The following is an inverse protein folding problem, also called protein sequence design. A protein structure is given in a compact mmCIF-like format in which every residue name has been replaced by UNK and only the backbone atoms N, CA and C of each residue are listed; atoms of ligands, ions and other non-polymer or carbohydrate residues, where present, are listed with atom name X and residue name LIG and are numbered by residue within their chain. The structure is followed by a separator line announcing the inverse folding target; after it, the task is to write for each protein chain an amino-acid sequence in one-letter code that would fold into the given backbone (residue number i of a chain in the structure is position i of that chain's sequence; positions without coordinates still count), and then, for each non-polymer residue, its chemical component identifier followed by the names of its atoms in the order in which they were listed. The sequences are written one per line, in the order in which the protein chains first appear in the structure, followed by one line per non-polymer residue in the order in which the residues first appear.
data_IF_104132399453
#
_entry.id   IF_104132399453
#
_cell.length_a   1.000
_cell.length_b   1.000
_cell.length_c   1.000
_cell.angle_alpha   90.00
_cell.angle_beta   90.00
_cell.angle_gamma   90.00
#
_symmetry.space_group_name_H-M   'P 1'
#
loop_
_entity.id
_entity.type
_entity.pdbx_description
1 polymer ?
#
# COMPACT_ATOMS: atom_id res chain seq x y z
N UNK A 1 11.27 36.52 -24.31
CA UNK A 1 10.58 36.81 -25.61
C UNK A 1 10.70 35.21 -26.03
N UNK A 2 11.69 34.03 -26.21
CA UNK A 2 11.81 32.90 -26.77
C UNK A 2 11.00 32.33 -26.44
N UNK A 3 10.11 32.26 -25.12
CA UNK A 3 9.07 30.95 -24.64
C UNK A 3 7.63 31.30 -25.76
N UNK A 4 7.35 32.15 -26.28
CA UNK A 4 6.27 32.63 -26.80
C UNK A 4 5.64 30.87 -27.65
N UNK A 5 4.39 30.64 -28.00
CA UNK A 5 3.91 29.22 -28.67
C UNK A 5 4.08 29.61 -30.37
N UNK A 6 4.82 30.81 -30.58
CA UNK A 6 4.94 30.90 -32.13
C UNK A 6 6.01 30.50 -32.57
N UNK A 7 6.98 29.95 -31.44
CA UNK A 7 8.65 30.06 -31.58
C UNK A 7 8.60 28.19 -31.07
N UNK A 8 7.45 27.47 -31.32
CA UNK A 8 7.78 26.12 -30.55
C UNK A 8 8.16 25.62 -31.80
N UNK A 9 8.13 25.41 -33.03
CA UNK A 9 8.98 24.96 -33.99
C UNK A 9 10.49 25.26 -33.99
N UNK A 10 10.83 26.44 -33.92
CA UNK A 10 12.35 26.77 -33.52
C UNK A 10 13.26 26.13 -32.37
N UNK A 11 11.93 26.39 -31.24
CA UNK A 11 13.02 25.27 -30.33
C UNK A 11 12.77 23.93 -30.32
N UNK A 12 11.71 23.42 -31.15
CA UNK A 12 12.02 22.02 -31.35
C UNK A 12 13.14 21.81 -32.35
N UNK A 13 13.33 22.46 -33.85
CA UNK A 13 14.18 22.29 -34.85
C UNK A 13 15.73 22.14 -33.92
N UNK A 14 16.06 23.22 -33.11
CA UNK A 14 17.30 23.18 -32.51
C UNK A 14 17.54 23.22 -31.05
N UNK A 15 16.73 22.60 -30.11
CA UNK A 15 17.19 22.16 -29.26
C UNK A 15 16.18 20.91 -28.65
N UNK A 16 15.12 20.69 -29.53
CA UNK A 16 14.29 19.33 -29.38
C UNK A 16 13.50 19.14 -28.43
N UNK A 17 12.81 20.84 -27.62
CA UNK A 17 11.73 21.03 -26.81
C UNK A 17 10.78 21.95 -27.68
N UNK A 18 9.30 20.73 -27.60
CA UNK A 18 8.23 21.52 -28.45
C UNK A 18 7.44 21.39 -26.61
N UNK A 19 6.62 22.64 -26.97
CA UNK A 19 6.02 23.15 -25.68
C UNK A 19 4.48 21.64 -26.17
N UNK A 20 3.88 21.99 -27.46
CA UNK A 20 2.82 21.19 -27.84
C UNK A 20 2.85 19.94 -27.40
N UNK A 21 4.52 19.32 -27.87
CA UNK A 21 4.53 17.83 -27.78
C UNK A 21 4.19 17.26 -26.03
N UNK A 22 4.80 18.33 -25.23
CA UNK A 22 4.79 18.40 -23.80
C UNK A 22 3.19 18.39 -22.95
N UNK A 23 2.53 19.15 -23.64
CA UNK A 23 0.98 19.57 -23.63
C UNK A 23 0.45 17.81 -24.01
N UNK A 24 0.56 17.79 -24.98
CA UNK A 24 0.00 16.31 -25.64
C UNK A 24 0.39 15.49 -24.78
N UNK A 25 1.71 15.32 -24.12
CA UNK A 25 1.99 14.08 -23.29
C UNK A 25 1.42 14.35 -22.00
N UNK A 26 1.50 15.47 -21.42
CA UNK A 26 0.46 15.44 -20.11
C UNK A 26 -0.35 15.70 -20.20
N UNK A 27 -1.09 16.29 -21.44
CA UNK A 27 -3.26 15.79 -21.45
C UNK A 27 -3.15 14.26 -21.01
N UNK A 28 -2.28 13.42 -21.82
CA UNK A 28 -2.73 12.02 -22.60
C UNK A 28 -2.36 11.12 -21.43
N UNK A 29 -1.26 11.41 -20.39
CA UNK A 29 -0.89 10.98 -18.88
C UNK A 29 -1.93 11.30 -17.84
N UNK A 30 -2.59 12.48 -18.03
CA UNK A 30 -3.80 13.32 -16.84
C UNK A 30 -4.78 11.94 -17.17
N UNK A 31 -5.28 11.92 -18.02
CA UNK A 31 -6.32 11.09 -19.14
C UNK A 31 -6.31 9.48 -18.63
N UNK A 32 -5.06 8.95 -18.99
CA UNK A 32 -4.64 7.43 -18.50
C UNK A 32 -4.67 7.51 -17.11
N UNK A 33 -4.54 8.68 -16.38
CA UNK A 33 -4.38 8.76 -14.80
C UNK A 33 -6.36 8.55 -14.41
N UNK A 34 -6.72 9.47 -14.50
CA UNK A 34 -8.48 9.79 -14.68
C UNK A 34 -8.90 8.18 -15.28
N UNK A 35 -9.14 7.47 -15.99
CA UNK A 35 -9.45 5.77 -16.52
C UNK A 35 -9.19 5.32 -15.49
N UNK A 36 -7.91 5.24 -15.26
CA UNK A 36 -7.50 4.06 -14.09
C UNK A 36 -8.29 4.19 -12.43
N UNK A 37 -8.24 5.61 -11.90
CA UNK A 37 -8.76 5.64 -11.17
C UNK A 37 -10.04 5.67 -10.96
N UNK A 38 -10.97 6.34 -12.09
CA UNK A 38 -12.53 5.88 -12.22
C UNK A 38 -12.49 4.17 -12.54
N UNK A 39 -12.02 3.63 -13.24
CA UNK A 39 -11.57 2.06 -13.12
C UNK A 39 -12.26 1.75 -11.56
N UNK A 40 -11.14 2.08 -10.90
CA UNK A 40 -10.77 1.48 -9.77
C UNK A 40 -12.12 1.74 -9.00
N UNK A 41 -12.31 3.09 -8.84
CA UNK A 41 -13.75 3.23 -7.98
C UNK A 41 -14.37 2.61 -8.19
N UNK A 42 -14.97 2.41 -9.58
CA UNK A 42 -15.87 1.54 -9.81
C UNK A 42 -15.71 0.00 -9.58
N UNK A 43 -15.05 -0.49 -9.47
CA UNK A 43 -14.91 -2.36 -9.67
C UNK A 43 -14.21 -2.76 -7.86
N UNK A 44 -13.27 -2.01 -7.55
CA UNK A 44 -12.82 -1.65 -6.04
C UNK A 44 -13.92 -1.20 -5.28
N UNK A 45 -15.03 -1.31 -4.83
CA UNK A 45 -16.47 -0.49 -4.61
C UNK A 45 -16.28 -0.77 -3.11
N UNK A 46 -15.37 -1.66 -2.32
CA UNK A 46 -15.03 -1.55 -0.77
C UNK A 46 -14.05 -1.82 -0.53
N UNK A 47 -13.98 -0.44 0.79
CA UNK A 47 -12.85 -0.34 1.75
C UNK A 47 -12.32 -1.92 2.17
N UNK A 48 -11.22 -2.24 2.45
CA UNK A 48 -10.92 -3.16 2.89
C UNK A 48 -11.10 -5.27 2.07
N UNK A 49 -11.25 -4.45 0.69
CA UNK A 49 -11.76 -5.43 -0.50
C UNK A 49 -10.18 -5.90 -0.46
N UNK A 50 -9.80 -7.20 -1.06
CA UNK A 50 -8.64 -7.78 -0.90
C UNK A 50 -8.61 -8.08 -2.20
N UNK A 51 -7.48 -7.76 -3.10
CA UNK A 51 -7.06 -7.51 -4.44
C UNK A 51 -6.08 -8.46 -4.68
N UNK A 52 -5.15 -8.75 -5.97
CA UNK A 52 -4.46 -9.57 -6.10
C UNK A 52 -3.57 -8.51 -7.06
N UNK A 53 -2.74 -7.86 -6.97
CA UNK A 53 -1.29 -7.04 -7.57
C UNK A 53 -0.71 -8.16 -7.93
N UNK A 54 -1.18 -7.86 -9.39
CA UNK A 54 0.20 -8.81 -10.72
C UNK A 54 0.94 -8.30 -11.64
N UNK A 55 2.18 -8.38 -12.47
CA UNK A 55 2.82 -8.45 -12.95
C UNK A 55 2.15 -8.79 -13.97
N UNK A 56 2.00 -8.51 -15.30
CA UNK A 56 1.35 -8.67 -16.45
C UNK A 56 2.04 -9.35 -17.22
N UNK A 57 3.87 -9.63 -17.40
CA UNK A 57 4.27 -9.92 -17.59
C UNK A 57 5.24 -11.13 -16.98
N UNK A 58 4.26 -11.27 -16.01
CA UNK A 58 4.77 -12.72 -15.32
C UNK A 58 4.42 -14.17 -16.02
N UNK A 59 4.45 -14.39 -16.26
CA UNK A 59 3.97 -15.99 -16.76
C UNK A 59 3.83 -17.36 -16.23
N UNK A 60 5.01 -17.14 -15.34
CA UNK A 60 4.80 -17.99 -14.00
C UNK A 60 3.77 -18.17 -12.52
N UNK A 61 2.97 -17.24 -12.60
CA UNK A 61 1.34 -17.59 -12.17
C UNK A 61 0.62 -18.50 -12.48
N UNK A 62 0.27 -19.14 -12.38
CA UNK A 62 0.14 -19.44 -10.48
C UNK A 62 1.46 -19.82 -9.21
N UNK A 63 2.11 -20.53 -9.83
CA UNK A 63 3.29 -21.03 -9.32
C UNK A 63 4.46 -20.12 -9.09
N UNK A 64 4.97 -20.00 -7.69
CA UNK A 64 5.91 -19.59 -7.24
C UNK A 64 7.40 -20.08 -7.82
N UNK A 65 8.60 -19.27 -8.00
CA UNK A 65 10.20 -19.74 -8.75
C UNK A 65 10.08 -20.01 -7.01
N UNK A 66 10.79 -21.88 -6.87
CA UNK A 66 10.87 -22.30 -5.59
C UNK A 66 12.26 -22.37 -5.48
N UNK A 67 13.24 -21.82 -5.98
CA UNK A 67 14.72 -21.51 -6.47
C UNK A 67 15.30 -20.04 -5.37
N UNK A 68 13.96 -18.97 -5.65
CA UNK A 68 14.13 -17.81 -5.27
C UNK A 68 13.40 -17.77 -3.63
N UNK A 69 14.79 -17.00 -2.32
CA UNK A 69 13.90 -16.88 -1.12
C UNK A 69 12.66 -16.10 -0.93
N UNK A 70 13.58 -15.11 -2.04
CA UNK A 70 12.60 -13.79 -1.83
C UNK A 70 11.41 -13.92 -2.53
N UNK A 71 9.77 -13.38 -1.39
CA UNK A 71 8.70 -13.94 -2.16
C UNK A 71 8.23 -13.07 -3.20
N UNK A 72 9.20 -11.97 -3.19
CA UNK A 72 8.31 -10.90 -4.79
C UNK A 72 9.27 -10.87 -5.76
N UNK A 73 10.89 -12.17 -5.55
CA UNK A 73 11.79 -12.41 -6.44
C UNK A 73 10.96 -14.17 -6.97
N UNK A 74 10.40 -14.61 -6.36
CA UNK A 74 9.71 -15.53 -6.53
C UNK A 74 7.88 -16.12 -7.20
N UNK A 75 7.39 -15.12 -6.92
CA UNK A 75 6.35 -14.34 -7.24
C UNK A 75 5.85 -13.29 -7.48
N UNK A 76 5.83 -12.39 -8.61
CA UNK A 76 5.43 -10.99 -8.90
C UNK A 76 4.20 -10.70 -8.54
N UNK A 77 2.98 -11.12 -7.87
CA UNK A 77 1.84 -11.18 -7.58
C UNK A 77 1.94 -11.43 -5.84
N UNK A 78 0.94 -10.10 -5.43
CA UNK A 78 0.61 -10.48 -3.73
C UNK A 78 -0.78 -9.91 -3.00
N UNK A 79 -1.17 -10.33 -2.67
CA UNK A 79 -2.77 -9.62 -2.32
C UNK A 79 -2.41 -8.98 -1.56
N UNK A 80 -3.29 -8.06 -1.69
CA UNK A 80 -3.29 -6.69 -0.48
C UNK A 80 -4.63 -6.30 -0.33
N UNK A 81 -4.96 -5.88 1.08
CA UNK A 81 -5.88 -4.86 1.32
C UNK A 81 -6.32 -3.47 0.71
N UNK A 82 -7.51 -3.59 -0.30
CA UNK A 82 -7.43 -2.01 -0.86
C UNK A 82 -7.67 -0.75 0.24
N UNK A 83 -7.50 -0.07 0.01
CA UNK A 83 -7.39 1.14 1.05
C UNK A 83 -8.48 2.17 -0.26
N UNK A 84 -8.11 2.61 -0.65
CA UNK A 84 -8.91 3.73 -1.64
C UNK A 84 -7.70 4.46 -3.20
N UNK A 85 -8.62 5.12 -3.71
CA UNK A 85 -8.19 6.16 -4.82
C UNK A 85 -7.40 7.36 -4.03
N UNK A 86 -5.46 7.95 -3.96
CA UNK A 86 -5.60 9.11 -3.81
C UNK A 86 -5.12 10.31 -4.55
N UNK A 87 -4.77 10.91 -4.25
CA UNK A 87 -4.25 11.75 -5.47
C UNK A 87 -2.73 10.99 -6.34
N UNK A 88 -2.32 10.48 -5.72
CA UNK A 88 -0.91 9.77 -5.81
C UNK A 88 -0.91 8.32 -6.13
N UNK A 89 -2.09 7.87 -5.88
CA UNK A 89 -2.09 6.04 -6.82
C UNK A 89 -3.43 5.91 -5.88
N UNK A 90 -3.01 4.17 -6.26
CA UNK A 90 -4.09 3.59 -5.50
C UNK A 90 -3.45 3.08 -4.30
N UNK A 91 -4.02 3.20 -3.01
CA UNK A 91 -3.60 3.25 -1.90
C UNK A 91 -3.70 1.26 -1.38
N UNK A 92 -2.74 0.73 -0.97
CA UNK A 92 -3.17 -0.92 -0.20
C UNK A 92 -2.58 -0.93 0.99
N UNK A 93 -3.02 -1.62 1.96
CA UNK A 93 -2.43 -1.66 3.68
C UNK A 93 -1.65 -2.78 3.22
N UNK A 94 -0.34 -2.30 4.26
CA UNK A 94 0.96 -3.27 3.54
C UNK A 94 1.17 -3.65 5.71
N UNK A 95 0.60 -2.66 6.75
CA UNK A 95 0.83 -2.79 7.94
C UNK A 95 -0.55 -1.92 8.82
N UNK A 96 -0.86 -2.96 9.62
CA UNK A 96 -1.94 -2.80 10.62
C UNK A 96 -1.64 -2.61 11.98
N UNK A 97 -1.32 -1.80 12.77
CA UNK A 97 -1.26 -2.53 14.33
C UNK A 97 -2.03 -1.66 15.37
N UNK A 98 -2.10 -2.24 16.65
CA UNK A 98 -3.10 -1.28 17.67
C UNK A 98 -2.07 -0.64 17.78
N UNK A 99 -2.60 0.64 18.29
CA UNK A 99 -2.02 1.86 18.26
C UNK A 99 -2.67 2.67 19.51
N UNK A 100 -1.90 3.82 19.95
CA UNK A 100 -2.10 4.52 20.95
C UNK A 100 -1.90 5.85 20.74
N UNK A 101 -2.91 7.08 20.90
CA UNK A 101 -2.61 7.91 20.66
C UNK A 101 -3.44 9.26 22.24
N UNK A 102 -2.58 9.96 22.95
CA UNK A 102 -2.60 10.50 23.67
C UNK A 102 -3.48 11.49 23.93
N UNK A 103 -4.29 12.24 24.81
CA UNK A 103 -5.40 12.68 24.62
C UNK A 103 -4.90 14.54 24.04
N UNK A 104 -3.28 15.00 23.96
CA UNK A 104 -2.25 15.92 23.47
C UNK A 104 -2.08 15.77 21.62
N UNK A 105 -2.62 14.43 21.33
CA UNK A 105 -2.67 14.28 19.91
C UNK A 105 -1.02 14.03 19.45
N UNK A 106 -0.20 14.35 20.34
CA UNK A 106 1.71 14.33 20.09
C UNK A 106 2.28 12.86 20.71
N UNK A 107 1.55 12.42 22.08
CA UNK A 107 2.50 11.28 22.34
C UNK A 107 1.85 10.05 22.07
N UNK A 108 2.42 9.36 21.25
CA UNK A 108 2.06 8.11 20.91
C UNK A 108 2.53 6.72 20.60
N UNK A 109 1.98 5.85 20.58
CA UNK A 109 2.84 4.45 20.34
C UNK A 109 2.23 3.41 19.52
N UNK A 110 2.65 2.30 19.17
CA UNK A 110 1.74 1.41 18.62
C UNK A 110 2.25 -0.26 18.90
N UNK A 111 1.91 -1.44 18.76
CA UNK A 111 2.32 -2.90 19.24
C UNK A 111 3.22 -3.54 17.80
N UNK A 112 4.23 -2.88 18.11
CA UNK A 112 5.33 -3.59 16.63
C UNK A 112 5.85 -5.13 16.56
N UNK A 113 5.13 -6.03 17.48
CA UNK A 113 5.33 -7.04 17.58
C UNK A 113 3.89 -8.51 16.61
N UNK A 114 3.02 -7.61 16.49
CA UNK A 114 1.83 -7.30 15.81
C UNK A 114 1.45 -7.29 14.60
N UNK A 115 0.61 -7.99 13.28
CA UNK A 115 0.28 -7.17 12.28
C UNK A 115 -0.66 -7.64 12.00
N UNK A 116 -1.67 -6.78 11.53
CA UNK A 116 -3.23 -7.20 11.56
C UNK A 116 -3.63 -6.76 10.32
N UNK A 117 -2.76 -7.01 9.55
CA UNK A 117 -2.82 -6.59 7.89
C UNK A 117 -2.98 -7.76 7.18
N UNK A 118 -2.82 -8.76 7.50
CA UNK A 118 -2.57 -10.09 6.97
C UNK A 118 -3.93 -10.04 5.79
N UNK A 119 -3.97 -10.79 4.33
CA UNK A 119 -4.93 -11.22 4.26
C UNK A 119 -5.80 -12.35 4.73
N UNK A 120 -6.75 -12.26 4.29
CA UNK A 120 -7.52 -13.56 5.20
C UNK A 120 -7.35 -14.82 4.31
N UNK A 121 -7.78 -14.91 3.00
CA UNK A 121 -7.63 -15.78 2.10
C UNK A 121 -6.05 -15.88 1.08
N UNK A 122 -5.23 -16.13 1.66
CA UNK A 122 -3.83 -16.30 0.56
C UNK A 122 -3.78 -18.01 0.14
N UNK A 123 -4.04 -18.04 -1.05
CA UNK A 123 -3.89 -19.41 -1.77
C UNK A 123 -2.30 -19.82 -1.70
N UNK A 124 -1.58 -19.06 -1.87
CA UNK A 124 0.07 -19.10 -1.81
C UNK A 124 0.79 -18.97 -0.23
N UNK A 125 0.02 -19.14 0.82
CA UNK A 125 0.55 -19.42 2.15
C UNK A 125 1.58 -20.74 2.32
N UNK A 126 2.25 -20.94 2.62
CA UNK A 126 3.68 -21.74 2.94
C UNK A 126 3.05 -22.42 4.28
N UNK A 127 3.32 -23.70 4.62
CA UNK A 127 3.25 -24.14 6.26
C UNK A 127 4.50 -23.18 7.06
N UNK A 128 5.55 -22.45 6.55
CA UNK A 128 6.18 -21.65 7.21
C UNK A 128 5.50 -20.12 7.55
N UNK A 129 4.22 -20.14 7.16
CA UNK A 129 4.01 -18.50 7.06
C UNK A 129 2.87 -19.10 8.26
N UNK A 130 2.53 -20.85 8.05
CA UNK A 130 1.71 -20.95 8.97
C UNK A 130 2.24 -20.74 10.54
N UNK A 131 3.33 -21.26 11.10
CA UNK A 131 3.60 -21.30 12.27
C UNK A 131 3.77 -19.77 12.52
N UNK A 132 4.34 -19.24 11.84
CA UNK A 132 4.76 -17.62 12.08
C UNK A 132 3.51 -16.84 12.55
N UNK A 133 1.94 -17.53 12.19
CA UNK A 133 0.80 -17.01 12.22
C UNK A 133 0.39 -17.24 14.00
N UNK A 134 0.93 -18.36 14.26
CA UNK A 134 0.79 -18.75 15.59
C UNK A 134 1.37 -17.68 16.32
N UNK A 135 2.43 -17.40 16.07
CA UNK A 135 3.10 -17.03 16.85
C UNK A 135 2.81 -15.20 16.93
N UNK A 136 2.48 -14.77 15.60
CA UNK A 136 1.53 -13.32 15.91
C UNK A 136 0.17 -13.59 16.28
N UNK A 137 -0.57 -14.67 16.39
CA UNK A 137 -1.75 -14.51 17.20
C UNK A 137 -1.40 -14.20 18.64
N UNK A 138 -0.49 -15.00 19.29
CA UNK A 138 0.01 -14.66 20.48
C UNK A 138 0.63 -13.66 21.15
N UNK A 139 1.27 -13.35 20.14
CA UNK A 139 1.70 -11.43 20.17
C UNK A 139 0.62 -10.37 19.65
N UNK A 140 -0.16 -10.56 18.87
CA UNK A 140 -2.00 -10.05 18.96
C UNK A 140 -2.84 -9.82 20.31
N UNK A 141 -2.69 -10.93 20.87
CA UNK A 141 -3.53 -11.60 22.15
C UNK A 141 -2.92 -10.43 23.31
N UNK A 142 -1.68 -10.21 23.25
CA UNK A 142 -0.91 -9.77 24.77
C UNK A 142 -0.68 -8.24 23.71
N UNK A 143 -0.51 -8.21 22.85
CA UNK A 143 -1.36 -6.29 22.46
C UNK A 143 -2.23 -6.38 22.83
N UNK A 144 -3.30 -6.72 22.41
CA UNK A 144 -5.15 -6.56 22.49
C UNK A 144 -5.07 -6.36 24.55
N UNK A 145 -4.80 -7.10 24.92
CA UNK A 145 -4.65 -6.55 26.48
C UNK A 145 -4.12 -5.38 26.92
N UNK A 146 -3.22 -5.32 27.03
CA UNK A 146 -2.59 -3.80 26.75
C UNK A 146 -3.51 -3.03 26.35
N UNK A 147 -3.85 -3.19 24.89
CA UNK A 147 -5.13 -1.79 24.18
C UNK A 147 -6.32 -2.03 24.65
N UNK A 148 -6.88 -3.08 25.53
CA UNK A 148 -7.91 -2.70 25.59
C UNK A 148 -7.83 -2.31 27.16
N UNK A 149 -6.74 -2.17 27.81
CA UNK A 149 -6.72 -1.58 29.17
C UNK A 149 -6.68 0.19 28.96
N UNK A 150 -6.20 0.54 27.41
CA UNK A 150 -6.51 1.91 27.48
C UNK A 150 -7.78 2.78 27.49
N UNK A 151 -7.74 3.72 27.47
CA UNK A 151 -9.07 4.32 27.41
C UNK A 151 -9.34 4.71 26.43
N UNK A 152 -10.87 4.43 25.51
CA UNK A 152 -11.29 3.80 24.13
C UNK A 152 -11.16 5.28 23.47
N UNK A 153 -10.87 6.16 24.29
CA UNK A 153 -10.72 7.36 22.74
C UNK A 153 -9.18 7.95 22.90
N UNK A 154 -8.10 7.10 23.17
CA UNK A 154 -7.09 6.70 23.45
C UNK A 154 -6.35 5.72 22.23
N UNK A 155 -7.17 4.65 22.06
CA UNK A 155 -7.18 3.31 21.20
C UNK A 155 -7.30 3.90 19.50
N UNK A 156 -6.26 3.56 18.98
CA UNK A 156 -5.66 4.01 17.82
C UNK A 156 -5.13 2.85 16.88
N UNK A 157 -5.21 3.43 15.87
CA UNK A 157 -4.88 2.23 14.22
C UNK A 157 -3.49 2.67 13.77
N UNK A 158 -2.28 2.20 13.91
CA UNK A 158 -1.21 2.38 13.13
C UNK A 158 -0.64 1.87 11.66
N UNK A 159 -1.56 2.38 10.79
CA UNK A 159 -1.32 1.96 9.62
C UNK A 159 -0.33 2.40 8.18
N UNK A 160 0.28 1.31 7.70
CA UNK A 160 1.10 1.65 6.81
C UNK A 160 0.41 1.26 5.47
N UNK A 161 0.56 2.32 4.35
CA UNK A 161 -0.08 1.60 2.73
C UNK A 161 1.29 2.21 1.92
N UNK A 162 0.68 1.17 1.03
CA UNK A 162 2.05 1.23 -0.14
C UNK A 162 0.81 1.73 -1.54
N UNK A 163 1.48 3.07 -2.24
CA UNK A 163 1.12 3.62 -3.24
C UNK A 163 1.10 2.80 -4.37
N UNK A 164 0.44 2.75 -4.61
CA UNK A 164 0.26 1.82 -6.52
C UNK A 164 0.01 3.11 -7.52
N UNK A 165 1.32 3.41 -7.88
CA UNK A 165 1.16 4.76 -9.16
C UNK A 165 -0.09 4.41 -10.08
N UNK A 166 -1.44 5.30 -10.34
CA UNK A 166 -2.07 4.83 -11.32
C UNK A 166 -1.59 4.67 -12.76
N UNK A 167 -0.48 4.78 -13.31
CA UNK A 167 0.19 5.26 -14.48
C UNK A 167 1.05 3.64 -14.36
N UNK A 168 1.20 2.87 -13.69
CA UNK A 168 1.74 1.82 -13.52
C UNK A 168 1.02 0.66 -13.35
N UNK A 169 -0.19 0.87 -13.60
CA UNK A 169 -1.73 0.33 -13.59
C UNK A 169 -2.27 -0.10 -14.90
N UNK A 170 -2.31 -1.56 -15.54
CA UNK A 170 -2.48 -1.31 -17.07
C UNK A 170 -3.92 -1.69 -16.98
N UNK A 171 -4.56 -2.77 -16.12
CA UNK A 171 -5.85 -2.56 -16.17
C UNK A 171 -6.29 -3.54 -14.82
N UNK A 172 -7.17 -3.30 -14.69
CA UNK A 172 -8.53 -4.16 -13.40
C UNK A 172 -9.45 -5.07 -14.34
N UNK A 173 -9.38 -6.26 -13.66
CA UNK A 173 -10.52 -7.51 -13.89
C UNK A 173 -11.14 -7.71 -12.23
N UNK A 174 -12.48 -7.66 -12.31
CA UNK A 174 -13.26 -7.17 -11.21
C UNK A 174 -13.43 -8.54 -10.71
N UNK A 175 -13.30 -9.89 -11.66
CA UNK A 175 -14.00 -11.27 -11.45
C UNK A 175 -12.70 -12.21 -10.71
N UNK A 176 -11.49 -12.39 -11.11
CA UNK A 176 -10.57 -12.71 -10.42
C UNK A 176 -10.24 -14.45 -11.44
N UNK A 177 -10.08 -15.23 -11.29
CA UNK A 177 -9.62 -16.66 -11.40
C UNK A 177 -9.98 -18.12 -10.57
N UNK A 178 -9.67 -19.51 -10.97
CA UNK A 178 -10.00 -19.72 -9.95
C UNK A 178 -8.60 -20.62 -8.54
N UNK A 179 -7.46 -19.34 -8.68
CA UNK A 179 -7.01 -19.02 -7.56
C UNK A 179 -6.97 -17.92 -6.79
N UNK A 180 -7.62 -16.93 -7.34
CA UNK A 180 -7.90 -15.44 -6.25
C UNK A 180 -8.99 -15.24 -7.00
N UNK A 181 -10.51 -15.82 -6.40
CA UNK A 181 -11.79 -14.80 -6.39
C UNK A 181 -11.49 -13.55 -5.69
N UNK A 182 -11.39 -12.84 -6.75
CA UNK A 182 -11.26 -11.49 -6.12
C UNK A 182 -10.43 -10.43 -7.71
N UNK A 183 -10.78 -8.93 -7.58
CA UNK A 183 -10.21 -8.28 -8.51
C UNK A 183 -8.69 -8.40 -8.38
N UNK A 184 -8.42 -8.33 -9.88
CA UNK A 184 -6.80 -8.65 -9.98
C UNK A 184 -6.49 -6.91 -11.08
N UNK A 185 -5.57 -6.63 -10.23
CA UNK A 185 -4.66 -5.37 -10.73
C UNK A 185 -3.72 -5.89 -11.32
N UNK A 186 -3.76 -5.71 -12.48
CA UNK A 186 -2.20 -5.96 -13.89
C UNK A 186 -1.56 -4.83 -14.06
N UNK A 187 -0.48 -4.89 -13.39
CA UNK A 187 0.69 -3.96 -13.70
C UNK A 187 1.59 -4.46 -13.97
N UNK A 188 2.01 -3.02 -14.69
CA UNK A 188 3.88 -3.09 -15.95
C UNK A 188 5.11 -3.17 -15.36
N UNK A 189 5.64 -2.07 -15.07
CA UNK A 189 6.87 -2.18 -13.88
C UNK A 189 6.75 -2.35 -13.12
N UNK A 190 7.77 -3.50 -12.13
CA UNK A 190 7.93 -4.07 -11.34
C UNK A 190 8.95 -4.14 -11.35
N UNK A 191 9.22 -4.21 -9.73
CA UNK A 191 10.79 -4.17 -9.18
C UNK A 191 11.16 -4.88 -8.31
N UNK A 192 12.01 -6.10 -8.59
CA UNK A 192 11.90 -7.48 -7.79
C UNK A 192 12.05 -6.88 -6.05
N UNK A 193 12.68 -6.06 -5.46
CA UNK A 193 12.73 -5.86 -3.81
C UNK A 193 11.50 -5.05 -3.48
N UNK A 194 10.66 -4.34 -4.50
CA UNK A 194 9.74 -2.98 -3.80
C UNK A 194 8.08 -3.21 -4.41
N UNK A 195 8.21 -3.88 -5.76
CA UNK A 195 7.31 -4.34 -6.15
C UNK A 195 7.04 -3.13 -7.49
N UNK A 196 5.58 -2.59 -7.73
CA UNK A 196 5.17 -1.90 -8.38
C UNK A 196 4.93 -0.48 -7.57
N UNK A 197 5.08 -0.26 -6.91
CA UNK A 197 4.74 0.30 -5.84
C UNK A 197 5.88 1.82 -5.95
N UNK A 198 5.00 3.23 -5.30
CA UNK A 198 6.35 3.93 -5.40
C UNK A 198 7.68 3.44 -4.08
N UNK A 199 8.50 4.46 -3.79
CA UNK A 199 9.76 4.67 -3.41
C UNK A 199 9.47 4.87 -1.92
N UNK A 200 7.78 5.93 -1.69
CA UNK A 200 7.94 6.32 -0.40
C UNK A 200 6.18 5.55 0.11
N UNK A 201 6.39 5.39 1.44
CA UNK A 201 5.05 4.85 1.93
C UNK A 201 4.25 6.33 2.96
N UNK A 202 2.61 5.98 2.69
CA UNK A 202 1.78 6.47 3.80
C UNK A 202 1.52 5.68 4.85
N UNK A 203 1.53 6.97 6.21
CA UNK A 203 1.42 6.24 7.61
C UNK A 203 0.06 7.20 7.74
N UNK A 204 -0.53 6.44 8.63
CA UNK A 204 -2.15 7.10 9.08
C UNK A 204 -2.31 6.15 10.77
N UNK A 205 -1.68 7.29 11.55
CA UNK A 205 -1.61 7.42 13.02
C UNK A 205 -3.75 7.37 13.04
N UNK A 206 -4.51 6.73 13.84
CA UNK A 206 -5.41 7.25 13.76
C UNK A 206 -7.11 6.87 15.11
N UNK A 207 -7.18 7.74 15.98
CA UNK A 207 -7.89 6.96 17.33
C UNK A 207 -8.98 6.30 16.49
N UNK A 208 -9.80 5.10 17.65
CA UNK A 208 -10.81 4.34 16.40
C UNK A 208 -12.24 5.29 17.00
N UNK A 209 -12.33 6.52 17.57
CA UNK A 209 -13.86 6.96 17.68
C UNK A 209 -14.02 7.39 16.37
N UNK A 210 -15.59 6.91 15.85
CA UNK A 210 -16.18 7.42 14.45
C UNK A 210 -16.72 8.65 14.36
N UNK A 211 -16.58 9.75 15.45
CA UNK A 211 -16.57 10.79 15.35
C UNK A 211 -16.17 11.91 15.87
N UNK A 212 -15.39 11.50 16.23
CA UNK A 212 -14.11 12.52 17.16
C UNK A 212 -12.63 11.51 16.70
N UNK A 213 -12.85 11.15 15.51
CA UNK A 213 -11.28 10.72 15.30
C UNK A 213 -10.68 11.35 15.61
N UNK A 214 -9.17 11.36 15.96
CA UNK A 214 -7.91 12.13 16.13
C UNK A 214 -6.36 11.56 15.66
N UNK A 215 -6.36 12.59 14.46
CA UNK A 215 -4.91 12.16 13.76
C UNK A 215 -3.46 12.72 14.20
N UNK A 216 -2.75 12.08 14.27
CA UNK A 216 -1.43 12.41 14.34
C UNK A 216 -0.27 12.26 13.50
N UNK A 217 1.20 12.92 13.09
CA UNK A 217 1.83 12.51 12.52
C UNK A 217 2.65 11.84 13.12
N UNK A 218 3.25 10.30 12.67
CA UNK A 218 3.85 9.26 13.84
C UNK A 218 5.07 9.88 14.07
N UNK A 219 5.72 11.33 14.12
CA UNK A 219 7.01 11.54 14.73
C UNK A 219 7.91 10.45 15.45
N UNK A 220 9.23 10.15 15.49
CA UNK A 220 9.57 9.38 16.18
C UNK A 220 9.94 10.10 17.38
N UNK A 221 10.02 11.02 17.67
CA UNK A 221 10.62 12.13 19.22
C UNK A 221 9.54 11.89 19.89
N UNK A 222 8.58 11.54 19.77
CA UNK A 222 7.12 12.11 20.67
C UNK A 222 6.39 10.59 21.13
N UNK A 223 7.32 9.53 20.36
CA UNK A 223 6.77 8.24 20.59
C UNK A 223 7.18 7.70 22.22
N UNK A 224 6.24 7.16 22.74
CA UNK A 224 6.08 6.79 24.11
C UNK A 224 6.47 5.13 24.17
N UNK A 225 6.68 4.41 25.58
CA UNK A 225 6.58 3.06 25.12
C UNK A 225 5.56 2.65 26.03
N UNK A 226 4.12 2.34 25.09
CA UNK A 226 3.22 1.14 25.73
C UNK A 226 2.88 -0.11 25.67
N UNK A 227 3.31 -0.24 24.33
CA UNK A 227 3.20 -1.87 23.94
C UNK A 227 5.20 -2.05 24.05
N UNK A 228 4.78 -3.53 24.49
CA UNK A 228 6.66 -4.10 24.33
C UNK A 228 7.12 -3.73 22.44
N UNK A 229 8.01 -3.86 22.54
CA UNK A 229 9.36 -3.57 21.96
C UNK A 229 9.67 -5.00 21.02
N UNK A 230 9.77 -5.23 19.54
CA UNK A 230 10.60 -6.18 19.19
C UNK A 230 11.80 -5.61 19.71
N UNK A 231 12.74 -6.91 20.95
CA UNK A 231 13.89 -7.18 21.10
C UNK A 231 14.83 -6.93 19.58
N UNK A 232 15.74 -6.05 19.56
CA UNK A 232 16.42 -6.02 18.22
C UNK A 232 17.11 -7.56 18.29
N UNK A 233 16.94 -8.20 17.32
CA UNK A 233 17.63 -9.50 17.38
C UNK A 233 18.58 -8.48 16.57
N UNK A 234 19.59 -9.04 17.58
CA UNK A 234 21.33 -8.60 17.52
C UNK A 234 21.91 -9.24 16.10
N UNK A 235 22.74 -8.05 15.61
CA UNK A 235 23.44 -8.34 14.24
C UNK A 235 23.60 -9.68 13.86
#
# INVERSE_FOLDING_TARGET
MLYQPKNDDVLFTFFGVSKRIRQRSLSAEVRRKLVVKRKAQRLLQSFGLEVLVRDASDDRYPYADETQREKLRARRWCIYRYEGCHHDGLHVLRHRHLAFLDDDGVAWDFAECMDDSAPHKNPWRTEDDEKLMDQVAAARANAMTIWDALPEKNRAWFEEYLVLPYESVIDIDDKGDEWFEGPHIYVGEFDPVRGPFRDYRRVRLCTIGQWSARHAEANPEARVKKFPRVEALGP
#
